data_IF_897019121693
#
_entry.id   IF_897019121693
#
_cell.length_a   1.000
_cell.length_b   1.000
_cell.length_c   1.000
_cell.angle_alpha   90.00
_cell.angle_beta   90.00
_cell.angle_gamma   90.00
#
_symmetry.space_group_name_H-M   'P 1'
#
loop_
_entity.id
_entity.type
_entity.pdbx_description
1 polymer ?
#
# COMPACT_ATOMS: atom_id res chain seq x y z
N UNK A 1 27.25 7.52 8.59
CA UNK A 1 26.83 7.47 7.22
C UNK A 1 26.87 8.68 7.03
N UNK A 2 28.14 9.42 5.98
CA UNK A 2 28.35 10.23 5.52
C UNK A 2 26.98 10.35 4.39
N UNK A 3 26.06 11.52 4.33
CA UNK A 3 25.11 11.73 3.07
C UNK A 3 25.96 12.48 2.36
N UNK A 4 26.64 11.68 1.66
CA UNK A 4 27.47 12.74 0.43
C UNK A 4 26.31 13.12 -0.56
N UNK A 5 26.77 14.52 -0.45
CA UNK A 5 25.53 15.35 -1.06
C UNK A 5 26.60 15.13 -2.66
N UNK A 6 27.01 13.84 -3.40
CA UNK A 6 27.44 13.65 -4.67
C UNK A 6 26.60 14.09 -5.65
N UNK A 7 26.28 14.46 -6.87
CA UNK A 7 26.14 14.79 -7.41
C UNK A 7 26.46 13.29 -8.84
N UNK A 8 25.35 13.07 -8.99
CA UNK A 8 25.07 11.44 -9.61
C UNK A 8 25.69 11.01 -10.45
N UNK A 9 26.21 11.83 -11.39
CA UNK A 9 27.39 11.72 -12.41
C UNK A 9 28.44 11.27 -12.16
N UNK A 10 28.90 11.99 -11.03
CA UNK A 10 30.33 11.80 -10.64
C UNK A 10 30.60 11.16 -9.52
N UNK A 11 29.95 10.39 -9.08
CA UNK A 11 29.62 9.86 -7.95
C UNK A 11 30.55 8.70 -7.45
N UNK A 12 31.27 8.07 -8.54
CA UNK A 12 32.05 6.99 -8.92
C UNK A 12 33.88 7.46 -9.32
N UNK A 13 34.36 8.77 -9.23
CA UNK A 13 34.98 9.48 -9.39
C UNK A 13 35.67 10.07 -8.28
N UNK A 14 36.65 10.20 -8.33
CA UNK A 14 37.82 10.67 -6.64
C UNK A 14 37.46 12.09 -6.20
N UNK A 15 37.61 12.43 -5.30
CA UNK A 15 36.86 13.31 -4.36
C UNK A 15 37.81 15.20 -5.55
N UNK A 16 39.20 14.59 -5.74
CA UNK A 16 39.56 15.31 -6.78
C UNK A 16 38.99 15.79 -8.42
N UNK A 17 38.35 14.59 -9.19
CA UNK A 17 38.29 14.44 -10.49
C UNK A 17 36.56 15.41 -10.10
N UNK A 18 35.91 14.77 -8.90
CA UNK A 18 34.25 15.74 -8.64
C UNK A 18 34.70 17.32 -8.40
N UNK A 19 36.05 17.81 -7.28
CA UNK A 19 35.91 18.92 -7.28
C UNK A 19 36.64 19.83 -8.90
N UNK A 20 37.32 18.87 -9.89
CA UNK A 20 37.87 19.70 -11.24
C UNK A 20 36.42 19.90 -11.65
N UNK A 21 35.56 18.94 -12.25
CA UNK A 21 34.07 18.92 -12.75
C UNK A 21 33.32 19.85 -13.00
N UNK A 22 33.46 20.02 -11.10
CA UNK A 22 32.49 20.97 -10.31
C UNK A 22 33.56 22.80 -10.90
N UNK A 23 34.58 22.77 -10.70
CA UNK A 23 35.32 23.78 -11.42
C UNK A 23 35.10 24.10 -12.97
N UNK A 24 35.34 23.52 -13.48
CA UNK A 24 35.21 23.48 -15.31
C UNK A 24 33.74 23.95 -15.55
N UNK A 25 32.66 23.16 -15.29
CA UNK A 25 31.52 23.49 -14.97
C UNK A 25 31.27 24.62 -14.45
N UNK A 26 31.49 25.92 -13.26
CA UNK A 26 31.88 27.05 -13.26
C UNK A 26 32.18 27.51 -13.51
N UNK A 27 33.86 27.62 -14.02
CA UNK A 27 34.26 28.68 -15.22
C UNK A 27 33.32 28.53 -16.83
N UNK A 28 32.84 27.20 -17.03
CA UNK A 28 31.65 27.50 -17.93
C UNK A 28 30.99 27.78 -17.80
N UNK A 29 30.29 27.85 -16.74
CA UNK A 29 29.01 28.46 -16.33
C UNK A 29 29.27 30.63 -16.32
N UNK A 30 30.03 30.56 -15.96
CA UNK A 30 30.76 32.05 -15.59
C UNK A 30 30.79 32.91 -17.58
N UNK A 31 31.11 31.68 -18.15
CA UNK A 31 31.91 32.66 -19.65
C UNK A 31 30.42 32.73 -20.22
N UNK A 32 29.57 32.00 -19.97
CA UNK A 32 28.39 31.45 -20.75
C UNK A 32 27.12 31.47 -20.17
N UNK A 33 26.36 32.68 -20.59
CA UNK A 33 24.70 32.26 -19.88
C UNK A 33 23.72 31.46 -20.41
N UNK A 34 24.03 30.59 -21.45
CA UNK A 34 23.63 30.04 -22.05
C UNK A 34 23.74 28.64 -20.94
N UNK A 35 25.11 28.33 -20.80
CA UNK A 35 25.66 27.13 -19.87
C UNK A 35 25.08 27.41 -18.67
N UNK A 36 24.77 28.82 -18.09
CA UNK A 36 24.47 28.78 -16.48
C UNK A 36 22.78 28.41 -16.36
N UNK A 37 21.87 28.16 -17.51
CA UNK A 37 20.75 28.36 -18.09
C UNK A 37 20.33 26.48 -18.00
N UNK A 38 21.37 25.68 -18.85
CA UNK A 38 21.83 23.94 -18.64
C UNK A 38 21.64 23.73 -17.57
N UNK A 39 22.77 24.19 -16.68
CA UNK A 39 22.91 23.61 -15.55
C UNK A 39 22.00 23.80 -14.33
N UNK A 40 21.40 24.81 -14.35
CA UNK A 40 20.13 25.22 -13.31
C UNK A 40 19.31 24.19 -13.48
N UNK A 41 18.79 24.41 -15.41
CA UNK A 41 17.57 23.39 -15.54
C UNK A 41 18.02 22.08 -15.47
N UNK A 42 19.41 21.59 -15.47
CA UNK A 42 19.39 20.04 -15.18
C UNK A 42 20.04 19.91 -13.76
N UNK A 43 20.24 20.61 -12.92
CA UNK A 43 20.62 21.05 -11.29
C UNK A 43 18.82 20.96 -10.66
N UNK A 44 17.89 21.92 -11.15
CA UNK A 44 15.88 21.55 -10.78
C UNK A 44 15.46 20.59 -11.14
N UNK A 45 15.74 20.12 -12.43
CA UNK A 45 15.18 18.60 -12.95
C UNK A 45 15.86 17.54 -12.42
N UNK A 46 17.03 17.28 -10.96
CA UNK A 46 17.60 16.29 -10.64
C UNK A 46 16.57 16.40 -9.33
N UNK A 47 16.89 18.07 -8.92
CA UNK A 47 16.36 17.89 -7.63
C UNK A 47 14.50 17.20 -7.78
N UNK A 48 13.85 17.44 -8.48
CA UNK A 48 12.16 17.52 -8.92
C UNK A 48 12.57 16.42 -9.08
N UNK A 49 13.06 15.04 -9.47
CA UNK A 49 12.97 13.68 -9.57
C UNK A 49 13.38 13.27 -8.37
N UNK A 50 14.06 13.29 -7.31
CA UNK A 50 14.34 13.08 -6.44
C UNK A 50 13.55 13.50 -5.14
N UNK A 51 12.68 14.50 -5.26
CA UNK A 51 11.52 14.45 -4.97
C UNK A 51 10.54 13.81 -5.06
N UNK A 52 10.52 13.86 -6.42
CA UNK A 52 9.42 12.92 -7.10
C UNK A 52 9.01 11.38 -6.94
N UNK A 53 10.11 11.26 -7.19
CA UNK A 53 10.34 9.19 -6.61
C UNK A 53 9.77 9.13 -5.38
N UNK A 54 10.17 9.57 -4.32
CA UNK A 54 9.43 9.06 -2.92
C UNK A 54 8.57 9.44 -2.80
N UNK A 55 7.74 10.39 -3.07
CA UNK A 55 6.56 10.91 -3.49
C UNK A 55 5.28 9.97 -3.69
N UNK A 56 5.84 9.42 -5.11
CA UNK A 56 5.39 8.24 -6.30
C UNK A 56 5.11 7.11 -5.55
N UNK A 57 6.48 6.84 -4.80
CA UNK A 57 6.44 5.97 -3.59
C UNK A 57 5.44 5.78 -2.26
N UNK A 58 5.30 7.29 -2.19
CA UNK A 58 4.27 7.43 -0.84
C UNK A 58 3.26 6.92 -1.19
N UNK A 59 2.66 7.42 -2.40
CA UNK A 59 1.38 7.61 -3.37
C UNK A 59 1.15 5.99 -3.48
N UNK A 60 2.07 5.04 -4.27
CA UNK A 60 1.78 3.74 -4.09
C UNK A 60 1.66 2.47 -2.69
N UNK A 61 2.43 3.41 -1.99
CA UNK A 61 2.04 2.76 -0.66
C UNK A 61 0.79 2.50 0.16
N UNK A 62 0.04 4.30 -0.18
CA UNK A 62 -1.34 4.39 0.21
C UNK A 62 -2.36 4.01 -0.44
N UNK A 63 -1.94 3.89 -1.63
CA UNK A 63 -2.78 2.92 -2.60
C UNK A 63 -3.04 1.68 -2.31
N UNK A 64 -1.83 0.84 -2.43
CA UNK A 64 -2.11 -0.35 -2.04
C UNK A 64 -2.69 -0.88 -0.39
N UNK A 65 -2.22 0.50 0.52
CA UNK A 65 -3.31 0.33 1.84
C UNK A 65 -4.76 0.25 1.58
N UNK A 66 -5.45 1.21 0.74
CA UNK A 66 -6.80 1.37 0.81
C UNK A 66 -7.10 0.02 0.04
N UNK A 67 -6.14 -0.48 -0.71
CA UNK A 67 -6.76 -1.69 -1.62
C UNK A 67 -7.08 -2.79 -0.90
N UNK A 68 -5.66 -2.97 -0.12
CA UNK A 68 -5.85 -3.96 0.86
C UNK A 68 -6.91 -4.05 2.10
N UNK A 69 -7.66 -2.79 2.22
CA UNK A 69 -8.46 -2.45 3.23
C UNK A 69 -9.71 -2.84 2.68
N UNK A 70 -9.65 -2.48 1.66
CA UNK A 70 -10.92 -2.64 0.69
C UNK A 70 -11.17 -4.29 0.08
N UNK A 71 -10.21 -4.62 -0.14
CA UNK A 71 -10.29 -6.06 0.19
C UNK A 71 -10.34 -6.85 1.65
N UNK A 72 -10.36 -6.40 2.42
CA UNK A 72 -10.15 -7.32 3.59
C UNK A 72 -11.68 -7.01 4.24
N UNK A 73 -12.25 -5.51 3.82
CA UNK A 73 -13.68 -5.36 4.47
C UNK A 73 -14.55 -6.26 3.77
N UNK A 74 -14.53 -6.46 2.08
CA UNK A 74 -15.15 -7.52 1.03
C UNK A 74 -14.85 -8.95 1.86
N UNK A 75 -14.14 -9.84 1.72
CA UNK A 75 -13.90 -10.70 2.56
C UNK A 75 -14.28 -11.27 3.62
N UNK A 76 -14.39 -9.98 4.70
CA UNK A 76 -14.90 -9.68 6.22
C UNK A 76 -16.32 -9.68 6.08
N UNK A 77 -17.18 -9.07 5.33
CA UNK A 77 -18.48 -9.30 4.99
C UNK A 77 -19.00 -11.04 4.59
N UNK A 78 -17.98 -11.12 3.52
CA UNK A 78 -18.50 -12.62 2.93
C UNK A 78 -18.57 -13.67 4.50
N UNK A 79 -17.33 -13.51 5.02
CA UNK A 79 -17.20 -14.46 6.26
C UNK A 79 -18.23 -14.34 7.41
N UNK A 80 -18.35 -13.47 7.85
CA UNK A 80 -20.05 -12.75 8.88
C UNK A 80 -20.61 -13.31 7.82
N UNK A 81 -21.15 -12.93 6.89
CA UNK A 81 -22.33 -13.80 5.85
C UNK A 81 -22.79 -15.31 5.90
N UNK A 82 -21.40 -16.00 5.56
CA UNK A 82 -21.08 -17.03 5.75
C UNK A 82 -21.48 -17.81 7.60
N UNK A 83 -20.77 -17.19 8.34
CA UNK A 83 -21.26 -17.04 9.59
C UNK A 83 -22.68 -17.02 9.98
N UNK A 84 -23.32 -15.90 10.03
CA UNK A 84 -24.84 -15.71 10.79
C UNK A 84 -25.63 -16.58 9.71
N UNK A 85 -25.16 -16.85 8.25
CA UNK A 85 -26.36 -18.06 7.59
C UNK A 85 -26.16 -19.57 8.26
N UNK A 86 -24.79 -19.89 8.69
CA UNK A 86 -24.39 -21.17 9.28
C UNK A 86 -25.66 -21.35 10.78
N UNK A 87 -25.08 -20.15 11.47
CA UNK A 87 -26.01 -19.73 13.24
C UNK A 87 -27.23 -19.91 12.56
N UNK A 88 -27.64 -19.72 11.63
CA UNK A 88 -29.49 -19.59 11.25
C UNK A 88 -29.64 -20.71 11.00
N UNK A 89 -28.98 -21.60 10.07
CA UNK A 89 -29.47 -22.90 9.62
C UNK A 89 -29.41 -24.06 10.70
N UNK A 90 -28.15 -23.78 11.84
CA UNK A 90 -28.40 -24.73 12.78
C UNK A 90 -29.49 -24.38 14.20
N UNK A 91 -29.88 -23.52 14.21
CA UNK A 91 -31.26 -22.81 15.18
C UNK A 91 -32.15 -23.13 14.69
N UNK A 92 -32.26 -23.20 12.83
CA UNK A 92 -33.76 -23.62 12.08
C UNK A 92 -33.67 -25.11 12.53
N UNK A 93 -32.65 -25.65 12.53
CA UNK A 93 -32.53 -27.54 12.42
C UNK A 93 -33.02 -27.98 13.86
N UNK A 94 -32.05 -27.29 14.99
CA UNK A 94 -32.94 -27.71 16.52
C UNK A 94 -33.76 -27.53 16.60
N UNK A 95 -34.44 -26.00 16.27
CA UNK A 95 -36.09 -25.73 16.31
C UNK A 95 -36.68 -27.10 15.83
N UNK A 96 -36.64 -27.26 14.73
CA UNK A 96 -37.23 -28.34 13.90
C UNK A 96 -37.64 -29.70 14.81
N UNK A 97 -35.71 -29.93 15.01
CA UNK A 97 -35.64 -31.27 16.03
C UNK A 97 -36.37 -31.48 17.31
N UNK A 98 -36.68 -30.46 17.75
CA UNK A 98 -37.46 -29.67 18.88
C UNK A 98 -38.56 -29.83 18.70
N UNK A 99 -39.17 -29.79 17.92
CA UNK A 99 -41.06 -29.81 17.63
C UNK A 99 -41.27 -31.07 17.44
N UNK A 100 -40.30 -31.44 16.34
CA UNK A 100 -40.74 -33.04 16.60
C UNK A 100 -40.64 -33.89 17.52
N UNK A 101 -39.78 -33.87 18.49
CA UNK A 101 -39.79 -34.06 19.76
C UNK A 101 -40.99 -33.91 20.56
N UNK A 102 -41.48 -33.12 20.73
CA UNK A 102 -42.64 -32.58 21.05
C UNK A 102 -43.79 -33.44 21.10
N UNK A 103 -43.95 -33.13 19.80
CA UNK A 103 -44.89 -34.47 18.69
C UNK A 103 -45.09 -35.46 19.16
N UNK A 104 -44.02 -36.43 19.29
CA UNK A 104 -43.95 -37.85 19.56
C UNK A 104 -44.38 -37.89 21.30
N UNK A 105 -43.75 -36.93 21.92
CA UNK A 105 -44.21 -37.01 23.69
C UNK A 105 -45.87 -36.62 23.60
N UNK A 106 -46.34 -35.81 22.80
CA UNK A 106 -48.31 -35.86 22.63
C UNK A 106 -48.36 -36.89 22.18
N UNK A 107 -48.06 -37.41 21.34
CA UNK A 107 -48.29 -38.37 20.49
C UNK A 107 -48.47 -39.63 21.71
N UNK A 108 -47.22 -39.84 21.97
CA UNK A 108 -46.81 -41.33 23.17
C UNK A 108 -47.93 -40.83 24.01
N UNK A 109 -48.05 -40.08 25.17
CA UNK A 109 -48.93 -39.43 25.97
C UNK A 109 -50.34 -39.38 25.72
N UNK A 110 -50.92 -39.31 24.65
CA UNK A 110 -52.20 -39.94 24.04
C UNK A 110 -52.65 -41.28 23.76
N UNK A 111 -51.44 -42.14 23.78
CA UNK A 111 -51.41 -43.40 23.58
C UNK A 111 -51.48 -44.40 24.93
N UNK A 112 -51.04 -43.75 25.97
CA UNK A 112 -51.17 -44.48 27.21
C UNK A 112 -52.13 -44.19 27.86
N UNK A 113 -53.22 -42.98 27.51
CA UNK A 113 -54.38 -42.83 28.04
C UNK A 113 -55.47 -43.55 27.64
#
# INVERSE_FOLDING_TARGET
MFSTFAIPFIHGFSLKAQASILVTLLLASYLNKTARFTIAALATGYLAFKILVPVVQAALYVFKGVAMFGFYMHYFRIAVGMIGGGVVFVWNYVSELLEEAKRQEEEEERAER
#
